data_IF_462210594388
#
_entry.id   IF_462210594388
#
_cell.length_a   1.000
_cell.length_b   1.000
_cell.length_c   1.000
_cell.angle_alpha   90.00
_cell.angle_beta   90.00
_cell.angle_gamma   90.00
#
_symmetry.space_group_name_H-M   'P 1'
#
loop_
_entity.id
_entity.type
_entity.pdbx_description
1 polymer ?
#
# COMPACT_ATOMS: atom_id res chain seq x y z
N UNK A 1 -37.21 -8.75 21.56
CA UNK A 1 -36.72 -9.06 20.97
C UNK A 1 -35.62 -7.96 20.21
N UNK A 2 -36.05 -6.25 20.59
CA UNK A 2 -35.23 -5.14 19.67
C UNK A 2 -33.52 -5.77 21.10
N UNK A 3 -33.05 -6.04 21.85
CA UNK A 3 -32.41 -6.12 22.67
C UNK A 3 -31.28 -7.36 22.56
N UNK A 4 -31.79 -8.27 21.38
CA UNK A 4 -31.41 -9.28 20.85
C UNK A 4 -30.21 -8.85 19.38
N UNK A 5 -30.88 -8.07 19.36
CA UNK A 5 -30.79 -7.28 17.64
C UNK A 5 -29.05 -5.92 18.00
N UNK A 6 -30.04 -5.31 19.02
CA UNK A 6 -27.91 -4.94 19.91
C UNK A 6 -27.11 -5.42 20.53
N UNK A 7 -27.15 -6.46 20.84
CA UNK A 7 -25.94 -7.25 21.27
C UNK A 7 -24.93 -8.07 20.08
N UNK A 8 -26.15 -8.29 19.13
CA UNK A 8 -25.92 -9.00 17.99
C UNK A 8 -25.04 -7.64 16.82
N UNK A 9 -25.12 -6.39 16.77
CA UNK A 9 -24.79 -5.29 16.31
C UNK A 9 -23.45 -4.80 16.77
N UNK A 10 -23.16 -5.22 18.20
CA UNK A 10 -21.90 -4.30 18.95
C UNK A 10 -21.02 -5.94 18.96
N UNK A 11 -21.22 -6.86 18.81
CA UNK A 11 -20.61 -8.39 18.53
C UNK A 11 -19.94 -7.87 17.33
N UNK A 12 -20.51 -7.81 15.92
CA UNK A 12 -20.32 -7.52 14.98
C UNK A 12 -18.93 -6.50 14.54
N UNK A 13 -19.33 -5.48 15.37
CA UNK A 13 -18.76 -3.99 14.98
C UNK A 13 -17.57 -4.50 15.59
N UNK A 14 -17.34 -5.18 16.55
CA UNK A 14 -16.23 -5.38 17.44
C UNK A 14 -15.36 -6.39 16.49
N UNK A 15 -15.75 -7.79 15.87
CA UNK A 15 -15.07 -8.66 14.82
C UNK A 15 -14.95 -7.48 14.04
N UNK A 16 -15.10 -6.89 13.47
CA UNK A 16 -14.50 -5.70 12.16
C UNK A 16 -13.62 -4.56 11.82
N UNK A 17 -13.52 -4.40 13.82
CA UNK A 17 -12.44 -3.64 13.93
C UNK A 17 -10.97 -4.19 13.91
N UNK A 18 -11.28 -5.18 14.15
CA UNK A 18 -9.90 -6.36 14.50
C UNK A 18 -9.27 -6.82 13.10
N UNK A 19 -9.67 -5.80 11.81
CA UNK A 19 -9.44 -6.45 10.48
C UNK A 19 -8.58 -5.21 9.48
N UNK A 20 -8.69 -4.19 10.85
CA UNK A 20 -7.67 -2.87 9.95
C UNK A 20 -6.23 -3.08 10.34
N UNK A 21 -5.18 -4.46 10.68
CA UNK A 21 -4.19 -4.34 11.46
C UNK A 21 -2.85 -4.74 10.64
N UNK A 22 -3.37 -5.34 9.71
CA UNK A 22 -2.35 -6.45 9.03
C UNK A 22 -2.20 -5.90 7.34
N UNK A 23 -1.73 -4.94 7.07
CA UNK A 23 -0.97 -4.69 5.73
C UNK A 23 -0.18 -5.57 5.88
N UNK A 24 0.52 -6.82 5.27
CA UNK A 24 1.36 -7.34 5.61
C UNK A 24 2.56 -6.45 5.41
N UNK A 25 3.66 -5.83 6.05
CA UNK A 25 4.94 -5.93 5.56
C UNK A 25 5.47 -6.70 4.14
N UNK A 26 5.19 -6.50 3.10
CA UNK A 26 5.79 -7.38 1.76
C UNK A 26 7.17 -7.36 2.40
N UNK A 27 7.78 -8.21 2.69
CA UNK A 27 9.36 -8.52 2.57
C UNK A 27 9.86 -8.22 1.37
N UNK A 28 10.12 -6.94 0.30
CA UNK A 28 10.48 -6.80 -0.68
C UNK A 28 11.88 -7.09 -1.03
N UNK A 29 11.80 -9.31 -1.06
CA UNK A 29 13.26 -9.17 -1.24
C UNK A 29 13.24 -9.14 -2.94
N UNK A 30 13.51 -8.26 -3.36
CA UNK A 30 13.73 -7.84 -4.87
C UNK A 30 14.60 -9.10 -5.75
N UNK A 31 13.91 -9.74 -6.23
CA UNK A 31 14.76 -10.72 -7.29
C UNK A 31 14.65 -9.76 -8.44
N UNK A 32 16.17 -9.60 -8.66
CA UNK A 32 16.16 -8.84 -9.78
C UNK A 32 15.62 -9.05 -10.97
N UNK A 33 15.30 -8.42 -12.06
CA UNK A 33 14.85 -8.04 -13.56
C UNK A 33 16.18 -7.72 -13.92
N UNK A 34 17.44 -8.98 -13.94
CA UNK A 34 18.63 -8.90 -14.87
C UNK A 34 19.05 -10.13 -15.59
N UNK A 35 19.09 -10.12 -16.54
CA UNK A 35 19.81 -11.44 -17.41
C UNK A 35 21.08 -11.23 -16.79
N UNK A 36 21.57 -11.89 -16.32
CA UNK A 36 23.38 -11.19 -15.53
C UNK A 36 23.19 -12.48 -14.29
N UNK A 37 24.26 -13.26 -13.86
CA UNK A 37 24.61 -13.87 -12.92
C UNK A 37 25.31 -13.44 -11.97
N UNK A 38 24.90 -12.77 -11.69
CA UNK A 38 25.02 -11.00 -10.19
C UNK A 38 23.94 -11.67 -9.05
N UNK A 39 23.67 -11.92 -8.15
CA UNK A 39 23.21 -11.82 -7.24
C UNK A 39 22.67 -10.14 -7.09
N UNK A 40 21.56 -9.81 -7.43
CA UNK A 40 20.78 -8.65 -7.88
C UNK A 40 19.90 -8.83 -5.82
N UNK A 41 20.87 -8.06 -5.00
CA UNK A 41 20.41 -7.89 -3.73
C UNK A 41 19.38 -6.74 -3.90
N UNK A 42 18.10 -6.70 -3.00
CA UNK A 42 17.13 -5.77 -2.83
C UNK A 42 18.02 -4.49 -2.43
N UNK A 43 17.88 -3.46 -2.74
CA UNK A 43 18.68 -2.13 -1.96
C UNK A 43 18.03 -1.95 -0.36
N UNK A 44 17.20 -2.11 -0.71
CA UNK A 44 16.09 -2.09 0.95
C UNK A 44 15.86 -3.36 0.98
N UNK A 45 16.84 -3.85 2.59
CA UNK A 45 17.07 -5.28 3.16
C UNK A 45 16.46 -5.36 4.78
N UNK A 46 15.67 -4.08 4.86
CA UNK A 46 15.06 -4.17 6.36
C UNK A 46 13.29 -4.08 6.10
N UNK A 47 12.84 -3.92 5.01
CA UNK A 47 11.50 -3.68 3.93
C UNK A 47 11.17 -2.79 4.30
N UNK A 48 9.74 -2.03 3.38
CA UNK A 48 9.17 -0.49 4.05
C UNK A 48 7.86 -1.05 4.79
N UNK A 49 7.57 -0.29 5.32
CA UNK A 49 6.27 0.20 5.77
C UNK A 49 5.23 1.35 4.82
N UNK A 50 3.66 0.62 4.33
CA UNK A 50 3.05 1.20 3.85
C UNK A 50 1.65 2.33 4.53
N UNK A 51 1.18 3.32 4.80
CA UNK A 51 0.43 4.04 4.92
C UNK A 51 -0.55 4.54 3.80
N UNK A 52 -1.92 4.85 4.41
CA UNK A 52 -2.99 5.26 3.33
C UNK A 52 -3.31 6.63 3.86
N UNK A 53 -3.77 7.35 3.29
CA UNK A 53 -4.81 8.55 3.23
C UNK A 53 -6.18 8.11 2.66
N UNK A 54 -7.15 8.12 2.92
CA UNK A 54 -8.45 8.23 2.84
C UNK A 54 -9.38 9.37 3.05
N UNK A 55 -10.01 10.13 1.56
CA UNK A 55 -10.86 11.48 1.45
C UNK A 55 -12.14 10.90 0.95
N UNK A 56 -13.39 11.51 1.71
CA UNK A 56 -14.70 11.47 0.67
C UNK A 56 -14.81 12.04 -0.22
N UNK A 57 -15.01 11.17 -1.67
CA UNK A 57 -15.26 11.67 -2.68
C UNK A 57 -16.78 12.00 -2.84
N UNK A 58 -17.11 13.22 -2.97
CA UNK A 58 -18.99 13.83 -3.30
C UNK A 58 -19.24 13.57 -4.69
N UNK A 59 -18.31 13.09 -5.60
CA UNK A 59 -18.70 13.14 -6.99
C UNK A 59 -19.33 11.32 -7.11
N UNK A 60 -18.55 10.57 -6.74
CA UNK A 60 -18.53 9.01 -6.61
C UNK A 60 -19.74 9.11 -5.15
N UNK A 61 -19.93 9.33 -4.14
CA UNK A 61 -20.46 8.99 -3.00
C UNK A 61 -19.76 8.51 -2.48
N UNK A 62 -17.97 7.94 -1.87
CA UNK A 62 -17.60 7.41 -1.52
C UNK A 62 -16.36 7.68 -0.52
N UNK A 63 -15.48 6.83 0.15
CA UNK A 63 -13.96 7.26 0.20
C UNK A 63 -13.21 6.65 -0.39
N UNK A 64 -12.62 7.02 -1.15
CA UNK A 64 -11.09 7.08 -1.83
C UNK A 64 -9.62 7.00 -1.34
N UNK A 65 -9.15 6.03 -1.88
CA UNK A 65 -7.50 6.09 -1.25
C UNK A 65 -7.04 7.48 -2.51
N UNK A 66 -6.72 8.88 -1.24
CA UNK A 66 -5.65 9.66 -2.02
C UNK A 66 -4.68 10.00 -2.51
N UNK A 67 -4.15 9.06 -1.29
CA UNK A 67 -2.45 9.00 -1.53
C UNK A 67 -1.98 7.66 -0.21
N UNK A 68 -0.57 7.61 -0.61
CA UNK A 68 0.12 6.10 -0.07
C UNK A 68 1.29 6.78 0.33
N UNK A 69 1.58 6.52 1.57
CA UNK A 69 3.12 6.53 1.89
C UNK A 69 4.35 5.54 1.89
N UNK A 70 5.17 5.19 1.42
CA UNK A 70 6.12 4.32 1.48
C UNK A 70 7.45 4.73 2.55
N UNK A 71 7.36 4.28 3.73
CA UNK A 71 8.55 4.34 4.77
C UNK A 71 9.17 3.34 5.12
N UNK A 72 10.27 3.92 5.88
CA UNK A 72 11.42 3.05 6.37
C UNK A 72 12.29 2.39 5.20
N UNK A 73 12.41 3.01 3.91
CA UNK A 73 13.38 2.89 2.78
C UNK A 73 14.43 3.10 2.93
N UNK A 74 15.21 2.16 3.19
CA UNK A 74 16.79 2.00 3.29
C UNK A 74 18.01 2.71 2.51
N UNK A 75 18.11 4.56 3.12
CA UNK A 75 18.42 5.35 1.99
C UNK A 75 20.07 5.41 1.60
N UNK A 76 20.96 4.64 2.49
CA UNK A 76 22.03 4.32 1.90
C UNK A 76 22.33 3.47 0.80
N UNK A 77 21.31 2.67 0.18
CA UNK A 77 21.43 1.72 -0.51
C UNK A 77 20.54 1.83 -1.76
N UNK A 78 19.08 2.68 -1.45
CA UNK A 78 18.08 2.98 -2.78
C UNK A 78 17.98 4.69 -2.60
N UNK A 79 18.88 5.31 -2.09
CA UNK A 79 19.22 6.79 -3.03
C UNK A 79 19.01 7.04 -4.22
N UNK A 80 18.51 7.94 -4.67
CA UNK A 80 18.42 7.88 -6.45
C UNK A 80 17.35 7.02 -6.75
N UNK A 81 17.04 6.02 -6.11
CA UNK A 81 16.13 4.66 -6.89
C UNK A 81 14.93 4.90 -7.38
N UNK A 82 14.22 4.66 -8.20
CA UNK A 82 12.58 5.00 -8.52
C UNK A 82 11.64 4.22 -7.36
N UNK A 83 10.65 4.80 -7.24
CA UNK A 83 9.40 3.71 -6.21
C UNK A 83 8.50 4.15 -6.65
N UNK A 84 7.76 2.90 -7.30
CA UNK A 84 6.48 2.53 -7.74
C UNK A 84 5.81 1.73 -7.09
N UNK A 85 4.31 1.97 -7.23
CA UNK A 85 3.09 1.61 -6.33
C UNK A 85 2.14 1.31 -7.33
N UNK A 86 1.12 0.28 -6.30
CA UNK A 86 0.51 -0.49 -7.30
C UNK A 86 -0.72 -0.75 -5.85
N UNK A 87 -1.77 -0.39 -5.82
CA UNK A 87 -2.50 -0.85 -5.34
C UNK A 87 -3.90 -1.61 -5.92
N UNK A 88 -3.84 -3.18 -4.93
CA UNK A 88 -4.34 -4.10 -5.91
C UNK A 88 -5.70 -4.63 -5.01
N UNK A 89 -6.71 -4.72 -5.99
CA UNK A 89 -7.61 -5.45 -5.25
C UNK A 89 -7.72 -7.52 -5.11
N UNK A 90 -8.82 -7.24 -4.41
CA UNK A 90 -9.12 -9.27 -4.93
C UNK A 90 -8.51 -10.06 -5.83
N UNK A 91 -7.66 -11.15 -5.61
CA UNK A 91 -7.12 -11.54 -7.04
C UNK A 91 -6.29 -10.85 -7.41
N UNK A 92 -5.53 -9.34 -6.60
CA UNK A 92 -4.63 -9.18 -7.46
C UNK A 92 -4.79 -8.26 -8.75
N UNK A 93 -6.04 -7.80 -8.98
CA UNK A 93 -6.68 -6.66 -9.76
C UNK A 93 -5.96 -5.81 -9.55
N UNK A 94 -5.24 -4.52 -10.38
CA UNK A 94 -4.76 -3.02 -10.39
C UNK A 94 -5.47 -2.41 -10.17
N UNK A 95 -5.77 -1.69 -9.14
CA UNK A 95 -7.09 -0.92 -9.42
C UNK A 95 -6.36 1.02 -9.50
N UNK A 96 -5.23 0.72 -8.78
CA UNK A 96 -4.56 2.20 -9.30
C UNK A 96 -3.01 1.92 -9.37
N UNK A 97 -2.12 2.74 -10.00
CA UNK A 97 -0.64 2.80 -9.94
C UNK A 97 -0.43 4.38 -9.71
N UNK A 98 0.69 4.41 -8.94
CA UNK A 98 1.68 5.77 -9.02
C UNK A 98 2.90 5.55 -8.94
N UNK A 99 3.65 6.76 -9.52
CA UNK A 99 5.40 6.66 -9.67
C UNK A 99 5.55 6.82 -10.99
N UNK A 100 6.90 6.75 -11.35
CA UNK A 100 8.01 6.77 -10.62
C UNK A 100 7.99 7.96 -10.00
N UNK A 101 8.70 7.71 -8.05
CA UNK A 101 9.36 9.09 -7.30
C UNK A 101 10.26 8.57 -6.66
N UNK A 102 11.59 9.66 -7.31
CA UNK A 102 13.05 8.99 -6.49
C UNK A 102 12.80 8.94 -5.08
N UNK A 103 14.09 8.26 -4.56
CA UNK A 103 13.87 7.94 -3.09
C UNK A 103 15.14 9.09 -2.99
N UNK A 104 14.74 10.03 -1.88
CA UNK A 104 15.42 11.36 -1.78
C UNK A 104 15.58 11.23 0.09
N UNK A 105 14.92 10.29 0.92
CA UNK A 105 15.10 10.32 1.90
C UNK A 105 14.16 8.98 2.59
N UNK A 106 14.06 8.62 3.47
CA UNK A 106 13.26 7.30 4.12
C UNK A 106 11.85 7.20 3.76
N UNK A 107 11.18 8.14 3.10
CA UNK A 107 9.94 8.09 2.81
C UNK A 107 9.54 8.75 1.46
N UNK A 108 8.90 8.19 0.59
CA UNK A 108 7.98 8.60 -0.46
C UNK A 108 6.89 8.69 -0.45
N UNK A 109 6.04 9.97 -1.13
CA UNK A 109 4.72 10.23 -0.67
C UNK A 109 4.24 9.94 -1.87
N UNK A 110 3.23 9.48 -2.08
CA UNK A 110 2.52 9.35 -3.52
C UNK A 110 0.70 10.00 -3.23
N UNK A 111 0.66 11.73 -3.78
CA UNK A 111 -0.47 12.25 -3.38
C UNK A 111 -1.44 12.55 -4.22
N UNK A 112 -0.97 11.71 -5.51
CA UNK A 112 -1.68 11.47 -6.35
C UNK A 112 -2.08 10.74 -6.48
N UNK A 113 -3.00 9.87 -7.39
CA UNK A 113 -3.40 8.27 -7.69
C UNK A 113 -4.45 8.54 -9.13
N UNK A 114 -4.08 8.30 -10.08
CA UNK A 114 -4.45 8.42 -11.67
C UNK A 114 -5.97 8.32 -12.08
N UNK A 115 -6.44 7.25 -10.78
CA UNK A 115 -7.78 6.86 -10.42
C UNK A 115 -8.30 6.25 -8.90
N UNK A 116 -8.05 6.97 -8.09
CA UNK A 116 -8.57 6.85 -6.72
C UNK A 116 -9.23 5.51 -6.76
N UNK A 117 -8.91 4.69 -6.38
CA UNK A 117 -9.69 3.23 -6.01
C UNK A 117 -10.76 3.39 -4.87
N UNK A 118 -12.27 2.99 -4.87
CA UNK A 118 -12.29 3.13 -3.18
C UNK A 118 -11.85 2.02 -2.20
N UNK A 119 -12.08 2.81 -1.41
CA UNK A 119 -11.14 2.64 0.33
C UNK A 119 -11.58 0.83 0.33
N UNK A 120 -12.53 0.47 0.22
CA UNK A 120 -13.47 -0.67 0.20
C UNK A 120 -12.75 -2.05 -0.81
N UNK A 121 -12.31 -1.41 -1.57
CA UNK A 121 -11.55 -2.33 -3.04
C UNK A 121 -10.74 -2.76 -2.95
N UNK A 122 -9.62 -2.04 -2.41
CA UNK A 122 -8.41 -2.22 -2.18
C UNK A 122 -7.90 -3.47 -0.89
N UNK A 123 -7.21 -4.34 -1.40
CA UNK A 123 -6.42 -5.67 -0.68
C UNK A 123 -5.66 -5.44 -0.39
N UNK A 124 -4.64 -4.92 -1.10
CA UNK A 124 -3.15 -5.05 -1.03
C UNK A 124 -2.16 -3.66 -1.76
N UNK A 125 -1.30 -3.60 -0.94
CA UNK A 125 -0.59 -2.74 -2.16
C UNK A 125 0.87 -3.07 -2.24
N UNK A 126 1.92 -2.98 -3.48
CA UNK A 126 2.61 -3.72 -4.04
C UNK A 126 3.51 -2.51 -3.99
N UNK A 127 4.76 -2.76 -3.53
CA UNK A 127 6.10 -1.39 -3.65
C UNK A 127 7.11 -2.26 -4.64
N UNK A 128 7.76 -1.24 -5.49
CA UNK A 128 8.74 -1.91 -6.26
C UNK A 128 9.56 -0.73 -5.92
N UNK A 129 10.91 -1.13 -5.82
CA UNK A 129 12.22 -0.57 -5.90
C UNK A 129 12.99 -0.47 -6.76
N UNK A 130 13.47 0.26 -7.74
CA UNK A 130 14.34 -0.12 -9.20
C UNK A 130 14.94 1.14 -9.11
N UNK A 131 16.37 1.05 -10.04
CA UNK A 131 17.32 2.07 -10.75
C UNK A 131 17.40 2.69 -12.05
#
# INVERSE_FOLDING_TARGET
MKKRFLIGGIAAAAVFATVLGVAASLNVTSEGLGAGSASVQSCDTDGVTTSYTVAWDNTDNRFEVTGVTVSGIHTNNCNGYNVQIALLGTSNTVLATAGPQTVSGASVNFNSLSNPPAASDVDKVQVTIYK
#
